data_IF_445828945861
#
_entry.id   IF_445828945861
#
_cell.length_a   1.000
_cell.length_b   1.000
_cell.length_c   1.000
_cell.angle_alpha   90.00
_cell.angle_beta   90.00
_cell.angle_gamma   90.00
#
_symmetry.space_group_name_H-M   'P 1'
#
loop_
_entity.id
_entity.type
_entity.pdbx_description
1 polymer ?
#
# COMPACT_ATOMS: atom_id res chain seq x y z
N UNK A 1 15.12 0.82 21.53
CA UNK A 1 15.23 1.58 20.09
C UNK A 1 15.93 0.86 19.43
N UNK A 2 16.34 0.29 18.41
CA UNK A 2 17.55 -0.53 17.77
C UNK A 2 18.64 0.28 16.74
N UNK A 3 20.19 0.30 18.08
CA UNK A 3 21.05 0.94 17.28
C UNK A 3 21.99 0.70 15.93
N UNK A 4 21.38 0.01 15.36
CA UNK A 4 21.50 -0.55 14.11
C UNK A 4 21.58 -0.03 12.91
N UNK A 5 22.20 -0.02 12.00
CA UNK A 5 22.50 0.64 10.76
C UNK A 5 23.43 2.37 10.82
N UNK A 6 23.01 2.87 9.61
CA UNK A 6 23.95 4.14 9.25
C UNK A 6 22.65 5.10 9.97
N UNK A 7 23.40 6.25 10.96
CA UNK A 7 22.47 6.60 12.26
C UNK A 7 22.27 7.94 10.93
N UNK A 8 22.97 8.49 10.08
CA UNK A 8 22.87 9.67 9.01
C UNK A 8 21.93 9.58 8.44
N UNK A 9 22.04 8.56 7.96
CA UNK A 9 20.56 8.14 7.04
C UNK A 9 18.78 8.38 7.76
N UNK A 10 18.93 7.60 8.91
CA UNK A 10 18.17 7.92 9.63
C UNK A 10 17.80 8.96 10.16
N UNK A 11 18.57 9.76 10.34
CA UNK A 11 18.59 11.55 10.67
C UNK A 11 17.74 12.36 9.50
N UNK A 12 18.46 12.27 8.18
CA UNK A 12 18.02 12.69 7.10
C UNK A 12 16.60 12.12 6.55
N UNK A 13 15.78 10.96 6.92
CA UNK A 13 14.95 10.16 6.70
C UNK A 13 13.68 11.13 7.66
N UNK A 14 13.99 11.36 8.98
CA UNK A 14 13.46 12.27 9.63
C UNK A 14 13.21 13.46 9.46
N UNK A 15 14.10 14.11 9.01
CA UNK A 15 14.48 15.47 8.65
C UNK A 15 13.38 15.69 6.96
N UNK A 16 13.53 14.50 6.60
CA UNK A 16 12.74 14.29 5.18
C UNK A 16 11.38 14.53 5.27
N UNK A 17 10.89 13.67 6.57
CA UNK A 17 9.23 13.48 7.08
C UNK A 17 8.56 14.45 7.40
N UNK A 18 9.76 15.44 8.30
CA UNK A 18 9.52 16.42 8.94
C UNK A 18 8.98 17.88 7.70
N UNK A 19 9.59 17.90 6.73
CA UNK A 19 9.96 18.35 5.66
C UNK A 19 8.59 18.13 4.81
N UNK A 20 8.65 16.98 4.76
CA UNK A 20 7.02 16.65 4.43
C UNK A 20 5.62 16.92 4.57
N UNK A 21 5.54 17.19 6.23
CA UNK A 21 4.77 17.32 6.99
C UNK A 21 4.43 18.98 7.25
N UNK A 22 5.48 19.84 7.20
CA UNK A 22 5.48 21.01 7.15
C UNK A 22 5.14 21.73 5.56
N UNK A 23 5.98 21.12 4.73
CA UNK A 23 5.41 22.01 3.26
C UNK A 23 4.78 20.71 2.25
N UNK A 24 4.90 19.81 2.72
CA UNK A 24 4.40 18.45 1.59
C UNK A 24 2.78 18.80 2.12
N UNK A 25 2.27 19.14 2.75
CA UNK A 25 0.22 18.84 2.89
C UNK A 25 0.09 19.09 1.59
N UNK A 26 0.12 19.49 0.62
CA UNK A 26 0.08 19.00 -0.57
C UNK A 26 -0.14 17.82 -1.31
N UNK A 27 0.30 16.92 -0.57
CA UNK A 27 0.90 15.62 -1.17
C UNK A 27 0.32 14.48 -0.28
N UNK A 28 0.06 13.23 -1.70
CA UNK A 28 -0.65 12.41 -0.78
C UNK A 28 -0.19 11.62 0.56
N UNK A 29 1.20 11.96 0.47
CA UNK A 29 1.92 10.66 1.68
C UNK A 29 1.77 12.24 3.18
N UNK A 30 1.94 13.26 2.35
CA UNK A 30 1.71 14.48 3.46
C UNK A 30 -0.05 14.76 4.29
N UNK A 31 -1.22 14.51 3.28
CA UNK A 31 -2.34 14.46 3.67
C UNK A 31 -2.75 13.04 4.81
N UNK A 32 -1.72 11.97 4.11
CA UNK A 32 -2.19 10.81 5.05
C UNK A 32 -0.94 10.76 6.31
N UNK A 33 -0.06 11.51 6.15
CA UNK A 33 0.24 12.20 7.37
C UNK A 33 -0.16 12.61 8.16
N UNK A 34 -1.07 13.82 8.03
CA UNK A 34 -1.80 14.72 8.14
C UNK A 34 -3.04 14.16 9.11
N UNK A 35 -3.85 12.88 8.50
CA UNK A 35 -4.66 12.37 8.80
C UNK A 35 -3.95 11.31 9.79
N UNK A 36 -2.68 11.02 10.02
CA UNK A 36 -2.50 10.35 11.00
C UNK A 36 -2.63 11.21 12.46
N UNK A 37 -2.01 12.18 11.95
CA UNK A 37 -1.76 12.94 12.82
C UNK A 37 -2.88 13.51 13.63
N UNK A 38 -3.94 13.59 13.20
CA UNK A 38 -5.44 13.95 13.73
C UNK A 38 -5.87 12.22 14.17
N UNK A 39 -5.45 11.80 13.87
CA UNK A 39 -6.26 10.04 14.65
C UNK A 39 -5.03 9.75 15.72
N UNK A 40 -4.06 10.30 16.07
CA UNK A 40 -3.00 9.78 16.71
C UNK A 40 -2.51 11.43 17.91
N UNK A 41 -2.69 12.14 17.54
CA UNK A 41 -2.85 13.42 18.59
C UNK A 41 -0.98 13.61 18.53
N UNK A 42 -0.10 12.57 18.13
CA UNK A 42 1.29 12.80 18.66
C UNK A 42 1.61 12.64 17.21
N UNK A 43 2.85 14.26 16.81
CA UNK A 43 3.43 14.26 15.92
C UNK A 43 4.24 13.93 15.51
N UNK A 44 5.13 13.44 16.35
CA UNK A 44 6.30 12.40 16.23
C UNK A 44 6.16 10.86 15.59
N UNK A 45 4.95 10.74 16.30
CA UNK A 45 4.37 9.38 15.52
C UNK A 45 4.59 9.27 14.04
N UNK A 46 3.54 10.44 13.41
CA UNK A 46 2.99 10.68 12.12
C UNK A 46 4.27 11.21 11.30
N UNK A 47 5.45 11.47 11.78
CA UNK A 47 6.59 11.97 11.13
C UNK A 47 7.53 10.32 11.08
N UNK A 48 7.47 9.71 11.87
CA UNK A 48 8.32 8.85 12.13
C UNK A 48 7.46 7.36 10.69
N UNK A 49 6.18 7.55 11.01
CA UNK A 49 5.52 6.93 9.68
C UNK A 49 5.54 7.25 8.73
N UNK A 50 5.64 8.53 8.43
CA UNK A 50 6.27 9.20 7.18
C UNK A 50 7.53 8.82 6.38
N UNK A 51 8.16 9.09 7.77
CA UNK A 51 9.22 8.80 7.17
C UNK A 51 9.81 6.79 7.14
N UNK A 52 9.27 6.15 7.34
CA UNK A 52 9.04 4.62 7.07
C UNK A 52 8.48 4.66 6.07
N UNK A 53 7.46 5.18 5.56
CA UNK A 53 6.60 4.98 3.94
C UNK A 53 7.75 5.57 2.88
N UNK A 54 8.64 6.66 3.24
CA UNK A 54 9.27 7.12 2.32
C UNK A 54 10.58 6.26 1.77
N UNK A 55 10.86 5.49 3.60
CA UNK A 55 12.08 4.32 2.97
C UNK A 55 11.90 3.53 2.31
N UNK A 56 10.75 2.83 2.33
CA UNK A 56 9.98 1.76 1.56
C UNK A 56 10.38 1.80 0.01
N UNK A 57 9.69 3.29 0.11
CA UNK A 57 9.57 3.82 -1.49
C UNK A 57 11.18 3.45 -2.11
N UNK A 58 12.52 4.10 -1.31
CA UNK A 58 13.37 4.07 -1.83
C UNK A 58 14.30 2.55 -1.91
N UNK A 59 14.17 1.96 -0.50
CA UNK A 59 14.22 0.52 -0.78
C UNK A 59 14.28 0.01 -2.42
N UNK A 60 12.67 0.21 -2.86
CA UNK A 60 12.25 -0.23 -4.08
C UNK A 60 13.11 0.24 -5.26
N UNK A 61 13.23 1.38 -5.38
CA UNK A 61 14.06 2.01 -6.04
C UNK A 61 15.74 1.89 -6.41
N UNK A 62 16.28 1.44 -4.94
CA UNK A 62 17.67 0.92 -5.34
C UNK A 62 17.53 -0.42 -5.41
N UNK A 63 16.58 -1.53 -4.74
CA UNK A 63 16.41 -2.98 -5.47
C UNK A 63 16.28 -3.42 -6.63
N UNK A 64 15.86 -2.58 -7.64
CA UNK A 64 15.75 -2.55 -9.19
C UNK A 64 14.55 -3.57 -9.08
N UNK A 65 13.32 -3.53 -8.01
CA UNK A 65 12.09 -3.58 -8.10
C UNK A 65 11.51 -2.51 -8.66
N UNK A 66 11.27 -2.16 -9.73
CA UNK A 66 10.56 -1.28 -9.95
C UNK A 66 8.84 -1.25 -9.05
N UNK A 67 8.77 0.20 -8.48
CA UNK A 67 7.93 -0.39 -7.62
C UNK A 67 6.37 -0.35 -8.04
N UNK A 68 6.27 -1.83 -7.69
CA UNK A 68 4.92 -2.22 -8.47
C UNK A 68 4.14 -2.05 -6.97
N UNK A 69 3.45 -1.16 -7.27
CA UNK A 69 2.31 -0.41 -6.51
C UNK A 69 1.91 -0.38 -4.86
N UNK A 70 2.58 -0.15 -4.19
CA UNK A 70 2.48 -0.09 -2.96
C UNK A 70 1.05 0.55 -2.03
N UNK A 71 -0.20 0.30 -2.60
CA UNK A 71 -1.32 0.11 -2.11
C UNK A 71 -2.00 -0.83 -1.90
N UNK A 72 -2.37 -1.40 -0.48
CA UNK A 72 -2.48 -2.69 0.09
C UNK A 72 -3.58 -3.56 -0.28
N UNK A 73 -3.31 -4.67 -0.34
CA UNK A 73 -4.38 -5.58 -1.03
C UNK A 73 -5.54 -6.24 -0.22
N UNK A 74 -5.93 -5.05 0.50
CA UNK A 74 -7.37 -5.27 1.08
C UNK A 74 -7.92 -4.16 0.47
N UNK A 75 -7.30 -3.36 -0.60
CA UNK A 75 -8.25 -2.33 -1.19
C UNK A 75 -8.51 -3.60 -2.68
N UNK A 76 -7.40 -4.16 -2.76
CA UNK A 76 -7.21 -4.92 -3.85
C UNK A 76 -8.83 -6.21 -4.12
N UNK A 77 -8.53 -7.13 -2.81
CA UNK A 77 -9.73 -8.35 -2.32
C UNK A 77 -10.89 -7.68 -2.07
N UNK A 78 -11.25 -6.19 -1.59
CA UNK A 78 -12.47 -5.79 -1.81
C UNK A 78 -13.30 -4.99 -3.48
N UNK A 79 -11.92 -4.74 -3.80
CA UNK A 79 -12.57 -4.59 -5.37
C UNK A 79 -12.53 -5.86 -6.31
N UNK A 80 -11.91 -6.83 -5.88
CA UNK A 80 -12.23 -8.35 -6.27
C UNK A 80 -14.06 -8.94 -5.99
N UNK A 81 -13.66 -8.46 -4.47
CA UNK A 81 -15.06 -8.38 -3.73
C UNK A 81 -16.38 -8.20 -4.64
N UNK A 82 -16.23 -6.79 -4.43
CA UNK A 82 -16.87 -5.83 -4.94
C UNK A 82 -17.66 -6.42 -7.05
N UNK A 83 -16.13 -6.28 -7.33
CA UNK A 83 -16.21 -6.86 -8.99
C UNK A 83 -16.67 -8.74 -9.33
N UNK A 84 -16.37 -9.56 -8.15
CA UNK A 84 -17.22 -10.39 -8.31
C UNK A 84 -19.08 -10.40 -7.94
N UNK A 85 -19.37 -9.75 -7.07
CA UNK A 85 -20.76 -9.26 -6.49
C UNK A 85 -21.42 -8.58 -7.63
N UNK A 86 -20.88 -7.44 -8.51
CA UNK A 86 -21.40 -6.63 -9.65
C UNK A 86 -21.47 -7.85 -10.81
N UNK A 87 -20.68 -8.91 -11.48
CA UNK A 87 -21.28 -9.65 -12.22
C UNK A 87 -22.10 -10.16 -12.09
N UNK A 88 -23.10 -10.74 -11.15
CA UNK A 88 -23.94 -11.61 -10.82
C UNK A 88 -23.65 -13.31 -11.21
N UNK A 89 -24.87 -13.90 -10.65
CA UNK A 89 -23.94 -15.56 -10.99
C UNK A 89 -23.88 -15.85 -12.42
N UNK A 90 -24.81 -15.63 -13.06
CA UNK A 90 -25.18 -16.00 -14.73
C UNK A 90 -23.63 -15.68 -15.70
N UNK A 91 -23.04 -14.79 -15.79
CA UNK A 91 -22.11 -14.21 -16.13
C UNK A 91 -20.72 -14.66 -15.31
N UNK A 92 -20.80 -14.97 -13.97
CA UNK A 92 -19.30 -15.69 -13.70
C UNK A 92 -19.59 -17.07 -14.14
N UNK A 93 -20.40 -17.82 -13.96
CA UNK A 93 -20.71 -19.44 -14.95
C UNK A 93 -20.24 -19.38 -16.28
N UNK A 94 -20.67 -17.98 -16.97
CA UNK A 94 -20.20 -17.91 -18.43
C UNK A 94 -18.52 -17.79 -18.30
N UNK A 95 -17.96 -17.30 -17.59
CA UNK A 95 -16.21 -16.80 -17.64
C UNK A 95 -15.97 -17.82 -16.65
N UNK A 96 -16.54 -18.83 -16.37
CA UNK A 96 -15.33 -20.53 -16.37
C UNK A 96 -15.60 -19.80 -14.53
N UNK A 97 -15.76 -19.31 -13.96
CA UNK A 97 -15.66 -18.69 -12.86
C UNK A 97 -16.71 -19.43 -11.81
N UNK A 98 -16.39 -19.96 -10.53
CA UNK A 98 -17.53 -20.60 -9.68
C UNK A 98 -18.43 -19.52 -9.13
N UNK A 99 -19.67 -19.91 -9.38
CA UNK A 99 -21.23 -19.40 -8.83
C UNK A 99 -21.49 -19.16 -7.74
N UNK A 100 -20.45 -19.79 -6.72
CA UNK A 100 -20.62 -19.32 -5.29
C UNK A 100 -19.34 -18.41 -5.35
N UNK A 101 -19.71 -16.81 -4.07
CA UNK A 101 -18.77 -15.48 -4.18
C UNK A 101 -17.36 -16.05 -3.71
N UNK A 102 -17.79 -16.50 -2.64
CA UNK A 102 -16.16 -17.35 -2.06
C UNK A 102 -15.22 -17.99 -3.10
N UNK A 103 -15.43 -19.45 -3.98
CA UNK A 103 -14.89 -19.72 -3.87
C UNK A 103 -14.44 -18.98 -5.53
N UNK A 104 -15.26 -17.87 -6.25
CA UNK A 104 -15.09 -17.21 -7.62
C UNK A 104 -13.54 -15.85 -6.84
N UNK A 105 -13.81 -15.38 -5.46
CA UNK A 105 -12.85 -14.51 -4.75
C UNK A 105 -11.37 -14.93 -5.28
N UNK A 106 -11.55 -16.57 -4.92
CA UNK A 106 -10.25 -17.46 -4.56
C UNK A 106 -9.84 -17.67 -5.75
N UNK A 107 -10.45 -18.16 -6.62
CA UNK A 107 -9.91 -17.84 -8.25
C UNK A 107 -9.76 -16.60 -8.30
N UNK A 108 -10.70 -15.40 -8.67
CA UNK A 108 -9.53 -14.53 -9.28
C UNK A 108 -8.50 -13.80 -8.98
N UNK A 109 -8.26 -14.17 -7.26
CA UNK A 109 -6.76 -13.78 -6.82
C UNK A 109 -5.81 -14.84 -6.64
N UNK A 110 -5.91 -15.84 -7.31
CA UNK A 110 -5.27 -16.89 -7.65
C UNK A 110 -4.07 -16.54 -8.74
N UNK A 111 -5.46 -16.08 -10.39
CA UNK A 111 -5.16 -15.42 -11.47
C UNK A 111 -4.63 -14.50 -11.31
N UNK A 112 -5.04 -13.47 -9.89
CA UNK A 112 -4.11 -12.06 -10.33
C UNK A 112 -2.55 -12.05 -9.93
N UNK A 113 -2.20 -13.73 -9.11
CA UNK A 113 -1.07 -13.41 -8.26
C UNK A 113 -0.02 -14.44 -9.36
N UNK A 114 -0.78 -15.26 -10.22
CA UNK A 114 0.43 -15.93 -10.89
C UNK A 114 1.09 -14.96 -12.07
N UNK A 115 2.40 -14.66 -11.96
CA UNK A 115 3.06 -14.07 -13.01
C UNK A 115 2.87 -14.71 -14.08
N UNK A 116 2.62 -13.70 -15.47
CA UNK A 116 2.51 -13.79 -16.49
C UNK A 116 3.55 -14.43 -16.89
N UNK A 117 3.56 -15.77 -17.46
CA UNK A 117 4.61 -16.30 -17.98
C UNK A 117 4.98 -15.87 -19.58
N UNK A 118 6.05 -14.78 -19.18
CA UNK A 118 6.69 -14.32 -20.50
C UNK A 118 8.28 -13.94 -20.44
#
# INVERSE_FOLDING_TARGET
>A
MGRRGRGDLRHLLIQGAQAVLRAGAQTTLGQWGWKLFARKGHRHIAVAAVARKLLVQVWHVLSDHPPQALETSKSVTLKLHKLAVTLGKSLRVQLGLPAQLKPCLLELQKRFLQPSAT
#
